data_IF_403888891450
#
_entry.id   IF_403888891450
#
_cell.length_a   1.000
_cell.length_b   1.000
_cell.length_c   1.000
_cell.angle_alpha   90.00
_cell.angle_beta   90.00
_cell.angle_gamma   90.00
#
_symmetry.space_group_name_H-M   'P 1'
#
loop_
_entity.id
_entity.type
_entity.pdbx_description
1 polymer ?
#
# COMPACT_ATOMS: atom_id res chain seq x y z
N UNK A 1 -0.13 4.69 8.06
CA UNK A 1 -1.11 3.32 8.22
C UNK A 1 -0.83 3.44 9.05
N UNK A 2 -1.65 2.51 10.18
CA UNK A 2 -1.94 1.70 11.36
C UNK A 2 -2.60 0.46 11.02
N UNK A 3 -2.27 -0.76 11.52
CA UNK A 3 -3.07 -2.04 11.12
C UNK A 3 -3.20 -2.84 12.78
N UNK A 4 -4.00 -3.91 12.55
CA UNK A 4 -3.46 -4.61 13.52
C UNK A 4 -2.74 -5.75 13.33
N UNK A 5 -1.77 -5.85 13.96
CA UNK A 5 -0.84 -7.09 14.23
C UNK A 5 -1.41 -8.63 13.91
N UNK A 6 -0.81 -9.50 13.42
CA UNK A 6 -1.05 -10.76 12.88
C UNK A 6 0.19 -11.79 14.81
N UNK A 7 -0.34 -12.37 14.93
CA UNK A 7 -0.29 -13.25 15.81
C UNK A 7 0.53 -14.60 15.67
N UNK A 8 0.47 -14.71 14.27
CA UNK A 8 1.44 -16.09 13.99
C UNK A 8 3.25 -15.95 14.73
N UNK A 9 3.49 -16.97 15.34
CA UNK A 9 4.86 -16.74 16.19
C UNK A 9 6.10 -16.69 15.06
N UNK A 10 5.79 -16.91 13.95
CA UNK A 10 7.05 -17.02 12.86
C UNK A 10 6.62 -15.41 12.16
N UNK A 11 5.98 -14.72 12.26
CA UNK A 11 6.28 -13.23 11.61
C UNK A 11 7.35 -12.85 11.20
N UNK A 12 7.72 -12.63 10.68
CA UNK A 12 9.18 -11.74 9.45
C UNK A 12 9.20 -10.37 9.22
N UNK A 13 7.28 -10.00 9.22
CA UNK A 13 7.03 -8.73 9.14
C UNK A 13 5.77 -8.18 8.33
N UNK A 14 6.17 -7.04 8.05
CA UNK A 14 4.72 -6.79 6.95
C UNK A 14 5.62 -6.08 5.56
N UNK A 15 4.70 -6.11 4.28
CA UNK A 15 5.22 -5.81 3.33
C UNK A 15 4.10 -4.58 2.76
N UNK A 16 4.49 -3.37 3.15
CA UNK A 16 3.39 -2.80 2.82
C UNK A 16 3.46 -2.25 0.64
N UNK A 17 1.86 -2.12 0.36
CA UNK A 17 2.14 -2.10 -0.78
C UNK A 17 1.24 -0.79 -1.05
N UNK A 18 1.76 -0.45 -2.20
CA UNK A 18 0.96 1.07 -3.02
C UNK A 18 0.38 0.63 -4.37
N UNK A 19 -0.19 1.39 -4.94
CA UNK A 19 -0.61 1.78 -6.31
C UNK A 19 -1.07 3.35 -6.72
N UNK A 20 -1.21 3.64 -7.60
CA UNK A 20 -1.93 5.00 -7.55
C UNK A 20 -3.35 4.77 -7.89
N UNK A 21 -3.99 5.43 -7.18
CA UNK A 21 -5.90 5.46 -7.20
C UNK A 21 -6.14 5.83 -8.72
N UNK A 22 -6.89 5.26 -9.17
CA UNK A 22 -7.41 5.43 -10.91
C UNK A 22 -8.05 6.90 -10.69
N UNK A 23 -7.47 7.72 -11.89
CA UNK A 23 -7.59 9.14 -11.91
C UNK A 23 -6.65 10.05 -11.35
N UNK A 24 -5.73 9.33 -10.35
CA UNK A 24 -4.23 10.15 -10.20
C UNK A 24 -3.43 10.84 -11.23
N UNK A 25 -4.22 10.99 -11.95
CA UNK A 25 -3.18 11.51 -13.12
C UNK A 25 -3.05 13.09 -12.73
N UNK A 26 -2.50 14.06 -12.80
CA UNK A 26 -2.29 15.38 -12.21
C UNK A 26 -3.08 16.11 -13.52
N UNK A 27 -4.34 16.22 -13.41
CA UNK A 27 -5.18 16.26 -14.86
C UNK A 27 -5.19 18.28 -14.56
N UNK A 28 -4.51 18.58 -15.88
CA UNK A 28 -4.98 20.25 -15.81
C UNK A 28 -6.25 20.34 -15.60
N UNK A 29 -6.75 21.61 -15.12
CA UNK A 29 -8.28 21.60 -14.53
C UNK A 29 -8.93 22.11 -16.03
N UNK A 30 -8.69 21.53 -17.08
CA UNK A 30 -9.82 21.92 -17.78
C UNK A 30 -10.28 20.19 -18.38
N UNK A 31 -9.29 19.28 -18.16
CA UNK A 31 -9.39 17.79 -18.27
C UNK A 31 -10.94 17.27 -17.90
N UNK A 32 -11.36 16.55 -18.53
CA UNK A 32 -12.63 15.69 -17.71
C UNK A 32 -12.19 14.51 -17.38
N UNK A 33 -12.51 14.00 -15.76
CA UNK A 33 -12.03 12.69 -15.22
C UNK A 33 -12.20 11.46 -16.27
N UNK A 34 -11.86 10.53 -16.90
CA UNK A 34 -12.08 9.49 -17.08
C UNK A 34 -12.24 9.37 -15.72
N UNK A 35 -13.37 8.53 -15.12
CA UNK A 35 -13.82 7.55 -14.02
C UNK A 35 -13.95 6.02 -14.51
N UNK A 36 -12.64 6.03 -15.10
CA UNK A 36 -12.46 3.77 -15.14
C UNK A 36 -12.53 3.68 -14.00
N UNK A 37 -12.93 2.85 -13.12
CA UNK A 37 -13.18 1.68 -11.57
C UNK A 37 -11.78 0.72 -11.89
N UNK A 38 -10.80 1.51 -12.41
CA UNK A 38 -9.62 0.58 -12.29
C UNK A 38 -8.88 0.23 -11.25
N UNK A 39 -9.14 -1.13 -10.60
CA UNK A 39 -8.89 -0.99 -9.26
C UNK A 39 -6.61 -0.98 -9.20
N UNK A 40 -6.41 -0.04 -8.53
CA UNK A 40 -4.86 0.12 -8.17
C UNK A 40 -4.09 -0.96 -8.71
N UNK A 41 -2.74 -1.24 -9.54
CA UNK A 41 -2.12 -1.91 -9.03
C UNK A 41 -1.40 -1.98 -8.36
N UNK A 42 -1.40 -2.66 -7.31
CA UNK A 42 -0.27 -2.42 -5.64
C UNK A 42 0.91 -3.87 -5.72
N UNK A 43 1.95 -2.51 -6.15
CA UNK A 43 3.42 -3.23 -5.80
C UNK A 43 3.93 -2.89 -4.78
N UNK A 44 5.09 -3.49 -4.25
CA UNK A 44 5.68 -3.15 -2.97
C UNK A 44 6.57 -1.91 -2.48
N UNK A 45 6.38 -0.94 -1.67
CA UNK A 45 6.62 0.06 -1.05
C UNK A 45 7.93 -0.25 -0.50
N UNK A 46 8.22 -1.41 0.18
CA UNK A 46 9.25 -1.66 1.31
C UNK A 46 9.88 -2.51 0.29
N UNK A 47 11.59 -2.33 0.33
CA UNK A 47 12.31 -3.18 -0.02
C UNK A 47 12.87 -4.69 0.60
N UNK A 48 12.34 -4.33 1.88
CA UNK A 48 11.90 -5.36 3.33
C UNK A 48 10.65 -5.50 3.79
N UNK A 49 10.51 -6.28 4.58
CA UNK A 49 9.36 -6.52 5.64
C UNK A 49 10.00 -5.25 6.88
N UNK A 50 8.65 -4.35 6.82
CA UNK A 50 8.69 -3.77 8.08
C UNK A 50 8.33 -4.56 9.47
N UNK A 51 8.76 -4.38 10.68
CA UNK A 51 8.46 -5.42 12.24
C UNK A 51 7.34 -4.58 12.47
N UNK A 52 6.89 -3.04 12.35
CA UNK A 52 6.19 -2.16 13.08
C UNK A 52 4.97 -2.63 12.70
N UNK A 53 3.95 -2.26 12.98
CA UNK A 53 2.97 -2.47 12.34
C UNK A 53 1.52 -0.85 12.03
N UNK A 54 3.01 0.12 11.77
CA UNK A 54 2.74 1.61 11.35
C UNK A 54 3.81 1.59 10.57
N UNK A 55 2.94 2.29 9.29
CA UNK A 55 4.15 2.93 8.26
C UNK A 55 3.55 4.33 7.95
N UNK A 56 4.98 4.89 7.67
CA UNK A 56 4.78 6.39 7.25
C UNK A 56 5.39 6.49 6.09
N UNK A 57 4.37 6.56 5.16
CA UNK A 57 5.33 6.83 3.48
C UNK A 57 5.59 8.66 3.27
N UNK A 58 7.30 8.61 3.45
CA UNK A 58 7.25 9.72 2.85
C UNK A 58 8.04 10.01 1.52
N UNK A 59 7.51 9.30 0.67
CA UNK A 59 7.43 9.57 -0.81
C UNK A 59 6.37 9.88 -1.72
N UNK A 60 5.70 9.67 -0.89
CA UNK A 60 4.18 10.31 -1.48
C UNK A 60 4.66 11.45 -2.07
N UNK A 61 3.75 11.23 -3.17
CA UNK A 61 3.79 13.09 -3.69
C UNK A 61 2.12 13.76 -3.39
N UNK A 62 2.81 14.73 -2.64
CA UNK A 62 1.38 15.81 -2.32
C UNK A 62 0.19 15.81 -3.39
N UNK A 63 -0.47 16.04 -3.28
CA UNK A 63 -2.06 16.34 -4.16
C UNK A 63 -2.34 14.63 -5.19
N UNK A 64 -1.60 13.58 -5.13
CA UNK A 64 -1.29 12.23 -5.22
C UNK A 64 -2.34 11.26 -4.51
N UNK A 65 -3.40 10.97 -4.88
CA UNK A 65 -4.06 9.90 -3.84
C UNK A 65 -3.49 8.33 -4.53
N UNK A 66 -3.14 7.94 -3.22
CA UNK A 66 -2.74 6.40 -3.47
C UNK A 66 -3.75 5.34 -2.84
N UNK A 67 -3.59 4.02 -3.15
CA UNK A 67 -4.40 3.02 -2.08
C UNK A 67 -2.62 2.37 -1.97
N UNK A 68 -3.14 1.56 -0.82
CA UNK A 68 -2.29 1.08 0.26
C UNK A 68 -2.70 -0.36 0.65
N UNK A 69 -2.17 -1.07 0.97
CA UNK A 69 -2.65 -2.41 1.34
C UNK A 69 -1.19 -3.12 2.51
N UNK A 70 -1.43 -4.24 2.93
CA UNK A 70 -0.11 -4.94 3.80
C UNK A 70 -0.58 -6.72 3.74
N UNK A 71 0.58 -6.87 3.21
CA UNK A 71 0.71 -8.52 3.74
C UNK A 71 1.85 -9.06 5.04
N UNK A 72 1.58 -9.62 5.34
CA UNK A 72 2.01 -10.10 6.41
C UNK A 72 2.99 -11.44 5.78
N UNK A 73 4.39 -11.45 6.43
CA UNK A 73 5.45 -12.42 5.37
C UNK A 73 6.30 -12.94 6.95
N UNK A 74 6.33 -14.59 6.49
CA UNK A 74 7.03 -15.19 7.54
C UNK A 74 8.54 -15.11 7.30
N UNK A 75 9.08 -15.39 8.77
CA UNK A 75 10.59 -15.13 9.19
C UNK A 75 11.32 -16.70 8.17
N UNK A 76 11.44 -17.26 7.50
CA UNK A 76 11.86 -18.02 7.03
C UNK A 76 12.29 -18.19 5.03
N UNK A 77 13.40 -19.01 5.12
CA UNK A 77 14.03 -18.79 3.98
C UNK A 77 13.57 -18.38 2.49
N UNK A 78 12.25 -19.25 2.55
CA UNK A 78 10.95 -19.37 1.74
C UNK A 78 9.81 -18.98 2.43
N UNK A 79 9.95 -17.79 2.74
CA UNK A 79 8.76 -16.89 3.48
C UNK A 79 7.60 -16.89 2.96
N UNK A 80 6.09 -17.37 3.38
CA UNK A 80 4.84 -17.46 3.02
C UNK A 80 4.12 -15.74 2.72
N UNK A 81 3.65 -15.81 1.81
CA UNK A 81 3.06 -14.33 1.96
C UNK A 81 1.72 -14.33 2.06
N UNK A 82 1.37 -13.48 3.03
CA UNK A 82 -0.51 -13.60 2.98
C UNK A 82 -1.15 -13.10 2.04
N UNK A 83 -2.33 -12.73 1.94
CA UNK A 83 -3.47 -12.43 1.05
C UNK A 83 -2.65 -10.79 1.84
N UNK A 84 -3.79 -10.11 0.21
CA UNK A 84 -3.03 -8.51 0.70
C UNK A 84 -4.82 -8.17 2.18
N UNK A 85 -4.31 -6.94 2.91
CA UNK A 85 -5.71 -6.72 3.84
C UNK A 85 -6.13 -5.85 3.12
N UNK A 86 -7.66 -5.37 3.74
CA UNK A 86 -8.81 -4.21 3.03
C UNK A 86 -7.45 -3.21 2.46
N UNK A 87 -7.79 -2.45 1.27
CA UNK A 87 -7.38 -1.52 0.68
C UNK A 87 -7.70 -0.27 1.57
N UNK A 88 -6.52 0.31 1.73
CA UNK A 88 -7.32 1.67 2.38
C UNK A 88 -6.78 3.23 1.44
N UNK A 89 -7.28 4.19 0.74
CA UNK A 89 -7.16 4.98 0.31
C UNK A 89 -6.45 6.60 1.15
N UNK A 90 -5.61 7.03 0.72
CA UNK A 90 -5.21 8.12 1.52
C UNK A 90 -4.64 9.59 0.09
N UNK A 91 -4.98 10.24 0.54
CA UNK A 91 -4.34 11.57 -0.60
C UNK A 91 -3.40 12.03 0.63
N UNK A 92 -1.93 12.18 -0.21
CA UNK A 92 -1.11 12.95 0.42
C UNK A 92 -0.95 14.59 0.68
N UNK A 93 -0.60 14.92 1.78
CA UNK A 93 -0.64 16.10 1.84
C UNK A 93 0.65 16.77 1.95
#
# INVERSE_FOLDING_TARGET
LIWQPNQDEDLGGYLVLRGAASGATLQPPTARPVLEDTFATLQPLTARPVLENTFRDTSAVPGVRYVYAVQAVDDVALANVSVASAQVEAAAR
#
